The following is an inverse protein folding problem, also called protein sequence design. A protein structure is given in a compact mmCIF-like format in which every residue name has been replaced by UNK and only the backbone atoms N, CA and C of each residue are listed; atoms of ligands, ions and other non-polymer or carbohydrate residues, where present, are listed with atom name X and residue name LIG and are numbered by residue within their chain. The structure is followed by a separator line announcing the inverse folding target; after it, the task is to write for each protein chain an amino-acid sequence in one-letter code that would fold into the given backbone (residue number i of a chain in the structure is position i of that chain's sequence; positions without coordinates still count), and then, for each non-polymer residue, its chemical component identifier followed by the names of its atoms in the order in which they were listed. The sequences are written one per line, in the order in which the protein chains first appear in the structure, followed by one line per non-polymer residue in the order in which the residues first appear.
data_IF_277784066057
#
_entry.id   IF_277784066057
#
_cell.length_a   1.000
_cell.length_b   1.000
_cell.length_c   1.000
_cell.angle_alpha   90.00
_cell.angle_beta   90.00
_cell.angle_gamma   90.00
#
_symmetry.space_group_name_H-M   'P 1'
#
loop_
_entity.id
_entity.type
_entity.pdbx_description
1 polymer ?
#
# COMPACT_ATOMS: atom_id res chain seq x y z
N UNK A 1 25.89 4.88 14.15
CA UNK A 1 24.24 4.66 14.20
C UNK A 1 23.71 3.54 14.20
N UNK A 2 23.09 2.69 14.81
CA UNK A 2 22.08 1.49 14.77
C UNK A 2 20.82 1.98 13.87
N UNK A 3 21.14 1.68 12.68
CA UNK A 3 19.44 1.73 11.83
C UNK A 3 19.06 0.39 12.19
N UNK A 4 17.85 1.77 12.66
CA UNK A 4 16.54 0.57 13.38
C UNK A 4 15.94 -0.26 12.33
N UNK A 5 16.35 -1.80 12.70
CA UNK A 5 15.55 -2.56 11.71
C UNK A 5 14.11 -2.69 12.25
N UNK A 6 13.54 -2.52 10.48
CA UNK A 6 12.09 -2.81 10.07
C UNK A 6 12.04 -4.50 9.58
N UNK A 7 11.41 -5.05 10.80
CA UNK A 7 10.39 -6.24 9.94
C UNK A 7 8.97 -6.05 9.50
N UNK A 8 9.38 -6.60 7.98
CA UNK A 8 8.03 -6.45 6.81
C UNK A 8 7.20 -7.08 7.60
N UNK A 9 7.25 -7.91 8.23
CA UNK A 9 6.14 -9.12 8.63
C UNK A 9 5.62 -8.78 10.06
N UNK A 10 6.34 -7.54 10.51
CA UNK A 10 6.33 -7.24 12.49
C UNK A 10 5.13 -5.68 12.50
N UNK A 11 5.21 -4.87 13.52
CA UNK A 11 4.52 -3.87 14.03
C UNK A 11 5.57 -3.22 14.48
N UNK A 12 7.17 -3.24 14.00
CA UNK A 12 7.60 -2.27 14.10
C UNK A 12 7.59 -0.89 13.17
N UNK A 13 6.69 0.33 14.16
CA UNK A 13 6.58 1.64 13.50
C UNK A 13 7.46 2.31 13.45
N UNK A 14 7.46 3.78 12.49
CA UNK A 14 8.50 4.66 12.12
C UNK A 14 7.77 5.62 11.97
N UNK A 15 8.01 6.75 13.14
CA UNK A 15 7.35 8.18 13.63
C UNK A 15 7.37 8.87 12.67
N UNK A 16 9.19 8.97 12.96
CA UNK A 16 9.71 10.30 11.94
C UNK A 16 9.91 10.18 10.31
N UNK A 17 9.19 10.63 9.90
CA UNK A 17 9.38 10.18 8.00
C UNK A 17 10.06 11.00 7.87
N UNK A 18 10.85 12.13 7.84
CA UNK A 18 11.96 13.09 7.45
C UNK A 18 13.31 11.98 8.15
N UNK A 19 13.25 11.77 9.44
CA UNK A 19 14.60 10.96 9.58
C UNK A 19 14.69 9.53 8.99
N UNK A 20 13.22 8.70 8.43
CA UNK A 20 13.61 7.83 7.73
C UNK A 20 14.01 7.85 6.20
N UNK A 21 13.67 9.11 6.13
CA UNK A 21 14.07 9.25 4.58
C UNK A 21 15.89 9.54 4.70
N UNK A 22 16.30 10.36 5.57
CA UNK A 22 17.29 10.52 5.62
C UNK A 22 18.24 8.99 6.36
N UNK A 23 17.59 8.19 6.63
CA UNK A 23 18.59 7.31 7.55
C UNK A 23 18.63 6.14 6.85
N UNK A 24 17.65 5.74 5.28
CA UNK A 24 17.58 4.86 4.49
C UNK A 24 18.41 5.36 3.15
N UNK A 25 18.31 6.98 3.04
CA UNK A 25 18.70 7.63 1.78
C UNK A 25 17.90 7.70 0.86
N UNK A 26 16.83 7.73 1.51
CA UNK A 26 15.39 8.06 -0.03
C UNK A 26 15.49 8.94 -0.62
N UNK A 27 14.52 9.08 -1.51
CA UNK A 27 14.64 10.55 -2.55
C UNK A 27 13.17 11.05 -1.71
N UNK A 28 13.12 12.34 -1.48
CA UNK A 28 11.96 12.65 -0.95
C UNK A 28 10.67 12.89 -1.73
N UNK A 29 9.81 12.80 -2.05
CA UNK A 29 8.48 12.71 -3.18
C UNK A 29 8.50 14.35 -3.18
N UNK A 30 8.52 14.05 -4.60
CA UNK A 30 7.60 15.50 -5.07
C UNK A 30 6.61 15.63 -6.31
N UNK A 31 5.50 16.25 -5.94
CA UNK A 31 4.28 16.20 -6.67
C UNK A 31 4.29 16.32 -7.94
N UNK A 32 5.20 17.57 -8.01
CA UNK A 32 5.25 18.07 -9.55
C UNK A 32 6.35 17.62 -10.33
N UNK A 33 6.90 16.35 -10.22
CA UNK A 33 7.48 15.67 -11.24
C UNK A 33 6.29 14.60 -11.66
N UNK A 34 5.32 14.37 -10.86
CA UNK A 34 4.42 13.22 -11.65
C UNK A 34 3.12 14.52 -12.55
N UNK A 35 2.33 13.56 -13.72
CA UNK A 35 1.93 14.14 -14.47
C UNK A 35 0.27 13.85 -13.62
N UNK A 36 -0.51 14.91 -13.17
CA UNK A 36 -1.93 14.80 -12.71
C UNK A 36 -1.75 13.43 -11.63
N UNK A 37 -1.04 14.20 -10.47
CA UNK A 37 -0.62 13.57 -9.25
C UNK A 37 -2.38 13.37 -8.57
N UNK A 38 -2.20 11.79 -7.96
CA UNK A 38 -3.70 11.75 -7.00
C UNK A 38 -3.54 12.42 -5.93
N UNK A 39 -4.65 11.88 -5.05
CA UNK A 39 -4.64 13.17 -3.65
C UNK A 39 -3.78 12.48 -2.73
N UNK A 40 -3.26 11.07 -2.74
CA UNK A 40 -2.29 10.76 -1.97
C UNK A 40 -0.86 11.52 -2.07
N UNK A 41 -0.40 11.75 -3.40
CA UNK A 41 0.62 12.46 -3.89
C UNK A 41 0.40 13.96 -3.78
N UNK A 42 -0.46 14.58 -3.47
CA UNK A 42 -0.68 15.69 -3.61
C UNK A 42 -0.32 16.20 -2.15
N UNK A 43 -1.24 15.47 -1.47
CA UNK A 43 -1.17 15.97 0.49
C UNK A 43 0.05 15.24 1.38
N UNK A 44 0.75 14.88 0.23
CA UNK A 44 2.25 14.46 1.28
C UNK A 44 2.11 12.95 1.69
N UNK A 45 1.29 12.25 1.77
CA UNK A 45 0.73 10.65 1.92
C UNK A 45 1.75 10.18 1.39
N UNK A 46 1.97 10.09 0.30
CA UNK A 46 3.15 9.68 -0.23
C UNK A 46 4.05 10.89 -0.07
N UNK A 47 5.39 10.36 0.30
CA UNK A 47 6.14 11.19 0.95
C UNK A 47 7.83 10.90 0.79
N UNK A 48 8.02 9.67 -0.02
CA UNK A 48 9.88 9.42 -0.39
C UNK A 48 9.33 8.43 -1.64
N UNK A 49 10.62 7.88 -2.07
CA UNK A 49 10.79 7.05 -2.87
C UNK A 49 12.44 6.53 -3.65
N UNK A 50 12.89 5.20 -4.07
CA UNK A 50 13.90 5.35 -5.09
C UNK A 50 13.90 5.38 -6.65
N UNK A 51 15.00 5.80 -6.64
CA UNK A 51 14.85 6.02 -8.73
C UNK A 51 13.61 6.67 -9.24
N UNK A 52 13.12 7.82 -8.38
CA UNK A 52 11.79 8.68 -8.42
C UNK A 52 11.56 8.91 -10.01
N UNK A 53 12.87 9.61 -10.26
CA UNK A 53 13.25 10.21 -11.52
C UNK A 53 13.24 9.54 -12.76
N UNK A 54 13.80 8.43 -12.78
CA UNK A 54 13.75 7.45 -13.76
C UNK A 54 12.10 7.02 -13.98
N UNK A 55 11.28 6.90 -13.08
CA UNK A 55 9.90 6.76 -13.34
C UNK A 55 8.94 8.25 -13.98
N UNK A 56 9.57 9.04 -13.23
CA UNK A 56 9.12 10.56 -13.89
C UNK A 56 9.18 11.01 -15.58
N UNK A 57 10.78 10.41 -16.20
CA UNK A 57 11.23 10.45 -17.14
C UNK A 57 10.41 9.56 -17.73
N UNK A 58 9.87 8.36 -18.11
CA UNK A 58 9.23 7.38 -18.49
C UNK A 58 8.36 8.10 -18.69
N UNK A 59 7.16 8.22 -17.22
CA UNK A 59 5.75 8.81 -17.37
C UNK A 59 5.63 10.44 -18.40
N UNK A 60 6.51 10.99 -18.46
CA UNK A 60 6.61 12.74 -19.33
C UNK A 60 7.07 11.72 -20.55
N UNK A 61 8.18 11.24 -20.99
CA UNK A 61 8.30 10.74 -22.51
C UNK A 61 7.39 9.57 -23.00
N UNK A 62 6.50 9.49 -22.27
CA UNK A 62 5.78 8.06 -22.26
C UNK A 62 6.45 6.80 -22.92
N UNK A 63 7.37 6.26 -22.28
CA UNK A 63 7.88 5.51 -22.32
C UNK A 63 7.54 3.85 -21.45
N UNK A 64 8.02 2.67 -22.24
CA UNK A 64 7.64 1.66 -21.05
C UNK A 64 8.13 1.36 -20.09
N UNK A 65 7.19 1.07 -18.81
CA UNK A 65 7.56 1.02 -18.00
C UNK A 65 6.59 0.39 -17.20
N UNK A 66 6.58 -1.28 -15.67
CA UNK A 66 5.64 -1.52 -15.32
C UNK A 66 5.22 -0.76 -13.75
N UNK A 67 4.89 -1.33 -13.24
CA UNK A 67 4.11 -1.08 -11.89
C UNK A 67 3.60 -2.34 -11.25
N UNK A 68 3.99 -2.88 -10.06
CA UNK A 68 3.70 -3.88 -9.31
C UNK A 68 3.29 -3.56 -8.69
N UNK A 69 2.06 -4.55 -7.41
CA UNK A 69 1.97 -5.09 -6.18
C UNK A 69 1.43 -6.32 -6.15
N UNK A 70 1.49 -6.61 -4.51
CA UNK A 70 1.34 -8.35 -3.86
C UNK A 70 -0.22 -8.23 -3.38
N UNK A 71 -0.27 -9.67 -3.49
CA UNK A 71 -1.71 -9.73 -2.52
C UNK A 71 -1.40 -11.10 -1.87
N UNK A 72 -0.80 -10.83 -0.44
CA UNK A 72 -0.68 -11.98 0.33
C UNK A 72 -2.61 -11.98 1.05
N UNK A 73 -3.06 -13.55 -0.04
CA UNK A 73 -4.48 -13.45 0.62
C UNK A 73 -4.81 -14.54 1.56
N UNK A 74 -4.67 -13.73 3.01
CA UNK A 74 -4.70 -13.88 4.74
C UNK A 74 -5.59 -14.10 5.06
N UNK A 75 -6.22 -13.40 4.60
CA UNK A 75 -8.27 -13.29 5.44
C UNK A 75 -8.84 -12.82 4.08
N UNK A 76 -10.39 -12.46 4.43
CA UNK A 76 -11.50 -12.24 3.70
C UNK A 76 -11.95 -10.81 3.68
N UNK A 77 -10.92 -9.60 4.14
CA UNK A 77 -11.27 -8.31 3.98
C UNK A 77 -9.60 -7.04 4.17
N UNK A 78 -9.55 -6.62 3.64
CA UNK A 78 -8.51 -5.78 3.42
C UNK A 78 -8.44 -4.34 4.37
N UNK A 79 -7.64 -3.85 4.51
CA UNK A 79 -7.95 -2.35 5.50
C UNK A 79 -7.18 -0.87 4.55
N UNK A 80 -7.34 0.48 4.94
CA UNK A 80 -6.99 1.03 4.37
C UNK A 80 -5.75 1.58 4.13
N UNK A 81 -4.48 0.59 4.48
CA UNK A 81 -3.19 0.59 3.90
C UNK A 81 -2.90 -0.23 2.45
N UNK A 82 -3.95 -0.99 2.71
CA UNK A 82 -3.88 -1.59 0.95
C UNK A 82 -4.47 -0.87 0.16
N UNK A 83 -5.74 -0.50 0.48
CA UNK A 83 -6.10 0.68 -0.42
C UNK A 83 -5.45 1.50 -0.73
N UNK A 84 -4.47 2.46 -0.08
CA UNK A 84 -3.18 3.48 -0.67
C UNK A 84 -2.39 2.41 -1.63
N UNK A 85 -2.17 1.81 -1.78
CA UNK A 85 -1.27 0.88 -2.87
C UNK A 85 -2.12 0.36 -4.29
N UNK A 86 -3.23 0.12 -3.80
CA UNK A 86 -3.93 0.03 -4.99
C UNK A 86 -4.38 1.45 -5.81
N UNK A 87 -4.64 2.26 -5.24
CA UNK A 87 -4.51 3.64 -5.79
C UNK A 87 -3.31 4.03 -6.11
N UNK A 88 -2.07 4.15 -6.01
CA UNK A 88 -1.11 4.23 -6.52
C UNK A 88 -1.09 3.42 -7.56
N UNK A 89 -1.64 2.19 -7.14
CA UNK A 89 -1.25 1.25 -8.92
C UNK A 89 -1.59 1.30 -9.74
N UNK A 90 -3.19 1.67 -9.49
CA UNK A 90 -4.10 2.07 -10.19
C UNK A 90 -3.60 3.50 -11.15
N UNK A 91 -3.26 4.86 -10.20
CA UNK A 91 -2.43 5.91 -10.81
C UNK A 91 -1.62 5.72 -11.92
N UNK A 92 -0.78 4.59 -11.55
CA UNK A 92 0.38 4.19 -12.36
C UNK A 92 -0.38 3.56 -13.95
N UNK A 93 -0.90 2.77 -13.24
CA UNK A 93 -2.12 1.87 -14.96
C UNK A 93 -2.71 2.92 -15.25
N UNK A 94 -3.44 4.22 -14.83
CA UNK A 94 -3.77 5.24 -15.89
C UNK A 94 -3.12 6.08 -16.79
N UNK A 95 -2.08 6.02 -16.30
CA UNK A 95 -0.53 6.71 -16.75
C UNK A 95 0.08 5.77 -17.74
N UNK A 96 -0.06 4.44 -18.00
CA UNK A 96 0.39 3.67 -19.51
C UNK A 96 1.34 2.38 -18.60
N UNK A 97 1.43 2.56 -17.70
CA UNK A 97 2.44 1.18 -16.69
C UNK A 97 1.76 0.12 -16.97
N UNK A 98 2.38 -1.36 -17.40
CA UNK A 98 1.86 -2.53 -17.60
C UNK A 98 2.25 -2.93 -16.01
N UNK A 99 0.98 -2.97 -16.20
CA UNK A 99 0.10 -3.70 -14.39
C UNK A 99 0.51 -4.87 -14.21
N UNK A 100 0.79 -4.99 -13.07
CA UNK A 100 0.95 -6.37 -12.36
C UNK A 100 0.69 -6.52 -11.29
N UNK A 101 -0.35 -7.86 -10.13
CA UNK A 101 -0.39 -8.12 -9.46
C UNK A 101 -0.02 -9.71 -9.55
N UNK A 102 0.69 -9.91 -8.15
CA UNK A 102 1.15 -10.84 -8.08
C UNK A 102 0.23 -11.70 -6.60
N UNK A 103 -0.06 -12.68 -7.20
CA UNK A 103 -0.97 -13.32 -5.67
C UNK A 103 0.12 -14.21 -4.78
N UNK A 104 0.39 -13.72 -3.48
CA UNK A 104 1.43 -14.06 -2.59
C UNK A 104 0.75 -15.38 -1.93
N UNK A 105 0.09 -16.89 -2.63
CA UNK A 105 0.14 -17.44 -2.39
C UNK A 105 0.98 -18.81 -1.63
N UNK A 106 2.27 -18.97 -2.10
CA UNK A 106 3.03 -19.11 -1.50
C UNK A 106 3.14 -18.82 -0.24
N UNK A 107 3.43 -17.25 0.08
CA UNK A 107 3.93 -16.71 0.98
C UNK A 107 2.75 -16.95 2.16
N UNK A 108 1.80 -16.67 1.81
CA UNK A 108 0.74 -16.76 2.70
C UNK A 108 0.57 -18.44 3.32
N UNK A 109 0.71 -19.55 2.65
CA UNK A 109 1.16 -20.55 2.69
C UNK A 109 2.31 -21.03 3.96
N UNK A 110 3.50 -20.20 3.64
CA UNK A 110 4.89 -20.51 4.25
C UNK A 110 5.08 -19.67 5.56
N UNK A 111 4.39 -18.29 5.55
CA UNK A 111 3.99 -17.65 6.50
C UNK A 111 3.33 -17.75 7.64
N UNK A 112 1.78 -17.62 7.04
CA UNK A 112 0.48 -17.65 7.68
C UNK A 112 -0.19 -19.07 7.93
N UNK A 113 0.32 -20.09 7.18
CA UNK A 113 -0.43 -21.70 7.48
C UNK A 113 -1.46 -21.66 6.44
N UNK A 114 -2.03 -20.63 5.11
CA UNK A 114 -2.83 -20.78 4.93
C UNK A 114 -2.71 -21.87 3.93
N UNK A 115 -3.30 -22.60 3.19
CA UNK A 115 -3.17 -23.46 1.85
C UNK A 115 -3.71 -22.97 1.15
N UNK A 116 -2.63 -23.53 -0.28
CA UNK A 116 -2.69 -22.51 -1.42
C UNK A 116 -3.96 -22.66 -2.19
N UNK A 117 -5.03 -24.24 -1.87
CA UNK A 117 -6.45 -23.65 -2.39
C UNK A 117 -6.92 -22.85 -1.81
N UNK A 118 -7.39 -22.66 -0.27
CA UNK A 118 -7.98 -21.42 0.12
C UNK A 118 -7.29 -20.29 0.49
N UNK A 119 -6.12 -20.29 -0.18
CA UNK A 119 -5.34 -18.78 -1.21
C UNK A 119 -5.93 -18.28 -1.75
N UNK A 120 -6.00 -19.14 -3.14
CA UNK A 120 -6.60 -19.19 -4.75
C UNK A 120 -8.11 -18.87 -4.28
N UNK A 121 -8.88 -19.47 -3.19
CA UNK A 121 -10.20 -18.95 -3.00
C UNK A 121 -10.27 -17.74 -2.46
N UNK A 122 -9.42 -16.94 -1.37
CA UNK A 122 -9.31 -16.04 -0.91
C UNK A 122 -9.10 -14.93 -2.03
N UNK A 123 -8.37 -15.03 -3.25
CA UNK A 123 -7.25 -14.31 -3.83
C UNK A 123 -8.89 -14.27 -4.83
N UNK A 124 -9.39 -15.18 -5.46
CA UNK A 124 -10.86 -15.09 -6.74
C UNK A 124 -12.00 -14.52 -6.32
N UNK A 125 -12.54 -14.89 -4.98
CA UNK A 125 -13.52 -14.37 -4.32
C UNK A 125 -13.73 -12.98 -3.75
N UNK A 126 -12.46 -12.84 -2.79
CA UNK A 126 -12.50 -11.46 -2.33
C UNK A 126 -11.17 -10.65 -2.49
N UNK A 127 -10.03 -10.87 -2.84
CA UNK A 127 -8.65 -9.97 -3.25
C UNK A 127 -9.04 -9.24 -4.30
N UNK A 128 -8.95 -9.99 -5.61
CA UNK A 128 -8.81 -9.55 -7.14
C UNK A 128 -10.41 -8.57 -6.90
N UNK A 129 -11.47 -9.14 -6.55
CA UNK A 129 -12.41 -7.99 -6.32
C UNK A 129 -12.27 -6.76 -5.87
N UNK A 130 -11.65 -6.98 -4.96
CA UNK A 130 -11.69 -5.74 -4.07
C UNK A 130 -10.86 -5.27 -4.56
N UNK A 131 -9.54 -5.20 -5.52
CA UNK A 131 -8.79 -4.44 -6.20
C UNK A 131 -9.21 -4.10 -6.93
N UNK A 132 -10.51 -4.51 -7.98
CA UNK A 132 -10.82 -3.84 -9.13
C UNK A 132 -12.14 -2.67 -8.29
N UNK A 133 -12.88 -3.23 -7.38
CA UNK A 133 -13.77 -1.80 -6.92
C UNK A 133 -12.97 -0.48 -6.43
N UNK A 134 -11.81 -0.88 -6.03
CA UNK A 134 -10.87 0.08 -5.63
C UNK A 134 -10.17 1.04 -6.91
N UNK A 135 -10.76 0.30 -8.21
CA UNK A 135 -10.27 1.51 -9.36
C UNK A 135 -9.00 0.66 -10.18
N UNK A 136 -8.72 -0.55 -9.82
CA UNK A 136 -7.49 -0.98 -10.73
C UNK A 136 -8.69 -2.41 -11.83
N UNK A 137 -8.19 -1.30 -12.80
CA UNK A 137 -8.51 -1.76 -14.36
C UNK A 137 -8.27 -3.25 -14.86
N UNK A 138 -9.39 -4.37 -14.65
CA UNK A 138 -8.53 -5.87 -14.74
C UNK A 138 -8.40 -5.81 -16.15
N UNK A 139 -9.00 -5.14 -17.17
CA UNK A 139 -8.02 -5.24 -18.67
C UNK A 139 -6.32 -5.09 -18.86
N UNK A 140 -6.38 -4.50 -18.02
CA UNK A 140 -4.97 -4.26 -18.03
C UNK A 140 -4.31 -4.39 -17.46
N UNK A 141 -4.63 -5.45 -16.20
CA UNK A 141 -3.86 -5.78 -15.36
C UNK A 141 -3.72 -7.13 -15.73
N UNK A 142 -2.42 -7.69 -15.39
CA UNK A 142 -1.93 -9.38 -14.79
C UNK A 142 -1.78 -9.80 -14.19
N UNK A 143 -2.65 -10.85 -13.70
CA UNK A 143 -2.44 -11.40 -12.51
C UNK A 143 -2.18 -12.92 -12.83
N UNK A 144 -1.41 -13.67 -11.81
CA UNK A 144 -0.77 -14.23 -11.85
C UNK A 144 -0.70 -15.19 -9.98
N UNK A 145 -0.42 -16.54 -9.80
CA UNK A 145 -0.08 -16.91 -8.70
C UNK A 145 1.38 -17.52 -8.67
N UNK A 146 1.91 -16.96 -7.40
CA UNK A 146 3.43 -17.53 -7.12
C UNK A 146 3.84 -18.85 -7.45
N UNK A 147 2.33 -19.74 -6.92
CA UNK A 147 2.62 -21.03 -7.16
C UNK A 147 3.14 -21.20 -8.37
N UNK A 148 1.92 -20.63 -9.78
CA UNK A 148 1.99 -21.18 -11.07
C UNK A 148 3.18 -20.71 -11.72
N UNK A 149 3.90 -19.62 -11.22
CA UNK A 149 4.74 -18.59 -12.24
C UNK A 149 5.98 -19.09 -12.10
N UNK A 150 6.46 -20.09 -12.99
CA UNK A 150 8.19 -20.84 -12.58
C UNK A 150 8.98 -19.81 -12.81
N UNK A 151 9.40 -18.60 -13.57
CA UNK A 151 9.84 -17.20 -13.76
C UNK A 151 10.21 -16.86 -12.17
N UNK A 152 9.46 -16.65 -11.68
CA UNK A 152 9.52 -15.84 -10.20
C UNK A 152 10.15 -16.99 -9.37
N UNK A 153 10.04 -18.47 -9.51
CA UNK A 153 10.49 -19.33 -8.69
C UNK A 153 11.92 -19.38 -9.13
N UNK A 154 12.31 -19.60 -10.59
CA UNK A 154 13.18 -19.30 -11.28
C UNK A 154 14.48 -18.30 -10.34
N UNK A 155 13.84 -16.90 -10.66
CA UNK A 155 14.29 -15.86 -9.84
C UNK A 155 15.16 -15.99 -8.15
N UNK A 156 13.95 -16.40 -7.64
CA UNK A 156 13.97 -16.72 -6.19
C UNK A 156 15.11 -18.13 -6.26
N UNK A 157 15.50 -18.97 -6.39
CA UNK A 157 16.46 -19.88 -6.65
C UNK A 157 17.96 -18.80 -6.56
N UNK A 158 18.06 -18.43 -8.29
CA UNK A 158 19.37 -17.51 -8.23
C UNK A 158 19.20 -16.29 -7.31
N UNK A 159 18.68 -15.36 -6.59
CA UNK A 159 19.13 -14.68 -5.38
C UNK A 159 19.34 -15.58 -4.60
N UNK A 160 18.95 -16.96 -3.95
CA UNK A 160 19.23 -17.89 -2.87
C UNK A 160 21.06 -18.16 -3.37
N UNK A 161 21.26 -17.69 -4.08
CA UNK A 161 22.94 -18.30 -4.41
C UNK A 161 23.41 -16.92 -3.96
N UNK A 162 23.10 -15.94 -4.00
CA UNK A 162 23.67 -14.42 -4.08
C UNK A 162 23.41 -13.70 -3.22
N UNK A 163 22.43 -14.21 -1.86
CA UNK A 163 22.08 -13.13 -0.73
C UNK A 163 22.76 -14.60 0.59
N UNK A 164 23.55 -13.73 1.07
CA UNK A 164 24.03 -14.98 2.88
C UNK A 164 22.77 -14.85 4.03
N UNK A 165 23.01 -15.61 4.88
CA UNK A 165 22.44 -15.88 5.59
C UNK A 165 22.36 -14.80 6.84
N UNK A 166 23.52 -14.49 6.46
CA UNK A 166 23.81 -13.60 7.61
C UNK A 166 23.44 -11.59 7.38
N UNK A 167 23.08 -11.59 5.85
CA UNK A 167 22.75 -10.47 5.35
C UNK A 167 21.02 -10.58 5.46
N UNK A 168 20.27 -12.11 5.44
CA UNK A 168 18.79 -11.68 5.85
C UNK A 168 18.71 -11.57 7.34
N UNK A 169 19.71 -11.63 8.08
CA UNK A 169 19.83 -11.15 9.29
C UNK A 169 19.99 -10.04 10.07
N UNK A 170 20.92 -9.56 9.07
CA UNK A 170 21.02 -8.16 9.11
C UNK A 170 19.66 -6.88 8.82
N UNK A 171 19.08 -7.64 7.31
CA UNK A 171 17.86 -7.00 6.92
C UNK A 171 16.57 -7.71 7.74
N UNK A 172 16.58 -8.21 8.13
CA UNK A 172 14.93 -8.46 8.55
C UNK A 172 15.29 -8.81 10.27
N UNK A 173 16.55 -9.44 11.17
CA UNK A 173 16.44 -9.41 12.43
C UNK A 173 15.91 -11.18 12.33
N UNK A 174 15.43 -12.13 11.96
CA UNK A 174 15.65 -12.89 11.40
C UNK A 174 15.73 -13.91 10.35
N UNK A 175 15.80 -14.91 10.76
CA UNK A 175 16.68 -15.99 9.74
C UNK A 175 15.36 -17.72 9.83
N UNK A 176 14.32 -17.46 10.01
CA UNK A 176 13.27 -18.49 9.65
C UNK A 176 13.09 -18.65 8.55
N UNK A 177 13.07 -19.74 8.25
CA UNK A 177 13.49 -20.61 6.65
C UNK A 177 12.28 -20.16 5.79
N UNK A 178 11.41 -20.19 6.44
CA UNK A 178 9.61 -19.38 5.53
C UNK A 178 9.74 -18.20 5.53
N UNK A 179 10.09 -16.97 5.88
CA UNK A 179 10.40 -15.56 5.81
C UNK A 179 11.61 -15.42 4.88
N UNK A 180 12.57 -16.47 4.72
CA UNK A 180 13.59 -16.57 3.55
C UNK A 180 13.39 -16.45 2.39
N UNK A 181 12.47 -17.93 2.40
CA UNK A 181 12.02 -18.24 1.52
C UNK A 181 10.84 -17.05 0.42
N UNK A 182 10.14 -16.53 1.70
CA UNK A 182 9.03 -15.47 1.27
C UNK A 182 9.81 -14.28 0.68
N UNK A 183 10.71 -13.91 1.02
CA UNK A 183 11.91 -12.61 0.64
C UNK A 183 12.32 -13.08 -0.79
N UNK A 184 12.87 -14.08 -0.42
CA UNK A 184 13.97 -14.71 -2.08
C UNK A 184 12.43 -14.92 -3.01
N UNK A 185 11.13 -14.78 -2.89
CA UNK A 185 10.26 -15.19 -4.16
C UNK A 185 10.03 -13.55 -4.47
N UNK A 186 10.15 -12.58 -3.34
CA UNK A 186 9.52 -11.43 -3.72
C UNK A 186 10.72 -10.82 -4.68
N UNK A 187 11.79 -10.97 -4.40
CA UNK A 187 12.79 -10.80 -5.40
C UNK A 187 12.51 -11.01 -6.86
N UNK A 188 11.72 -12.18 -6.92
CA UNK A 188 11.00 -13.03 -8.05
C UNK A 188 10.21 -11.77 -8.55
N UNK A 189 9.22 -11.87 -7.95
CA UNK A 189 8.51 -10.80 -8.44
C UNK A 189 8.17 -9.73 -9.04
N UNK A 190 9.35 -8.84 -7.92
CA UNK A 190 9.87 -7.89 -8.34
C UNK A 190 10.38 -7.94 -9.44
N UNK A 191 11.42 -8.49 -10.22
CA UNK A 191 12.03 -8.66 -11.39
C UNK A 191 11.67 -9.26 -12.59
N UNK A 192 11.01 -10.31 -12.31
CA UNK A 192 9.94 -11.21 -13.27
C UNK A 192 9.71 -10.35 -14.24
N UNK A 193 9.09 -9.36 -14.86
CA UNK A 193 8.22 -8.55 -15.70
C UNK A 193 9.39 -8.34 -16.05
N UNK A 194 10.66 -7.99 -15.96
CA UNK A 194 12.21 -7.18 -16.58
C UNK A 194 12.53 -8.82 -17.63
N UNK A 195 12.27 -9.65 -17.60
CA UNK A 195 12.55 -11.27 -17.95
C UNK A 195 11.84 -11.34 -19.12
N UNK A 196 10.97 -10.35 -19.72
CA UNK A 196 9.57 -10.89 -20.30
C UNK A 196 10.64 -9.44 -21.60
N UNK A 197 10.75 -8.15 -21.25
CA UNK A 197 10.57 -7.00 -21.62
C UNK A 197 12.00 -6.42 -20.66
N UNK A 198 12.46 -5.64 -20.87
CA UNK A 198 13.75 -5.13 -20.37
C UNK A 198 13.33 -3.59 -19.86
N UNK A 199 12.41 -2.83 -19.15
CA UNK A 199 11.76 -1.82 -18.56
C UNK A 199 12.43 -1.71 -16.92
N UNK A 200 12.16 -0.35 -16.71
CA UNK A 200 11.90 0.12 -15.31
C UNK A 200 11.23 0.19 -14.77
N UNK A 201 10.75 -0.61 -13.79
CA UNK A 201 9.60 -0.97 -12.67
C UNK A 201 9.33 -0.05 -11.02
N UNK A 202 8.09 -0.15 -11.02
CA UNK A 202 7.71 1.19 -10.30
C UNK A 202 6.83 -0.11 -8.95
N UNK A 203 7.39 0.13 -7.64
CA UNK A 203 6.23 -0.74 -6.83
C UNK A 203 6.26 -0.29 -5.11
N UNK A 204 4.57 0.81 -5.63
CA UNK A 204 4.06 1.29 -5.01
C UNK A 204 3.88 0.44 -3.55
N UNK A 205 4.21 1.33 -2.14
CA UNK A 205 4.18 -0.13 -1.13
C UNK A 205 4.13 1.10 0.39
N UNK A 206 4.12 0.47 1.46
CA UNK A 206 4.50 0.62 2.57
C UNK A 206 5.60 1.09 2.78
N UNK A 207 6.28 2.01 3.70
CA UNK A 207 7.81 1.84 3.96
C UNK A 207 8.12 0.68 4.78
N UNK A 208 7.31 0.24 5.53
CA UNK A 208 7.34 -1.13 6.19
C UNK A 208 8.20 -2.14 4.62
N UNK A 209 7.79 -1.87 3.66
CA UNK A 209 8.60 -2.81 2.99
C UNK A 209 10.05 -2.49 2.27
N UNK A 210 10.52 -1.88 2.89
CA UNK A 210 11.46 -1.25 2.36
C UNK A 210 12.88 -1.82 2.04
N UNK A 211 12.76 -3.13 3.61
CA UNK A 211 13.85 -3.97 3.33
C UNK A 211 13.94 -5.06 2.38
N UNK A 212 12.44 -5.21 1.54
CA UNK A 212 12.43 -6.38 0.72
C UNK A 212 13.12 -5.47 -0.75
N UNK A 213 12.74 -4.17 -0.80
CA UNK A 213 13.29 -3.24 -2.26
C UNK A 213 14.53 -3.36 -2.16
N UNK A 214 15.63 -3.18 -0.91
CA UNK A 214 16.98 -3.09 -0.39
C UNK A 214 17.30 -4.55 -0.80
N UNK A 215 16.88 -5.39 -0.78
CA UNK A 215 17.48 -6.56 -0.87
C UNK A 215 17.17 -7.24 -2.36
N UNK A 216 16.42 -6.59 -3.08
CA UNK A 216 16.25 -6.82 -4.15
C UNK A 216 17.33 -6.14 -5.05
N UNK A 217 17.22 -4.90 -4.89
CA UNK A 217 18.37 -3.80 -5.36
C UNK A 217 19.69 -4.41 -4.93
N UNK A 218 20.34 -5.09 -4.23
CA UNK A 218 21.30 -5.78 -3.97
C UNK A 218 21.76 -6.52 -4.80
N UNK A 219 20.91 -7.59 -5.10
CA UNK A 219 20.73 -8.69 -6.10
C UNK A 219 20.67 -8.64 -7.40
N UNK A 220 20.08 -7.06 -7.95
CA UNK A 220 20.37 -6.62 -8.95
C UNK A 220 21.56 -5.87 -9.40
N UNK A 221 22.46 -5.35 -8.47
CA UNK A 221 24.05 -4.84 -8.34
C UNK A 221 24.80 -6.10 -8.50
N UNK A 222 24.61 -6.97 -8.13
CA UNK A 222 25.13 -8.59 -7.91
C UNK A 222 25.47 -9.61 -9.31
N UNK A 223 23.96 -9.12 -9.97
CA UNK A 223 23.56 -10.07 -11.35
C UNK A 223 23.35 -9.09 -12.68
N UNK A 224 24.21 -7.59 -12.66
CA UNK A 224 24.33 -7.07 -13.56
C UNK A 224 24.85 -7.85 -14.86
N UNK A 225 26.26 -8.53 -14.51
CA UNK A 225 26.98 -9.00 -15.66
C UNK A 225 25.67 -10.24 -16.15
N UNK A 226 25.11 -10.78 -15.49
CA UNK A 226 23.98 -11.88 -15.59
C UNK A 226 22.67 -11.53 -16.63
N UNK A 227 21.71 -10.59 -15.67
CA UNK A 227 20.92 -10.23 -16.38
C UNK A 227 20.62 -8.84 -16.93
N UNK A 228 21.15 -7.80 -16.43
CA UNK A 228 21.31 -6.62 -16.97
C UNK A 228 20.00 -5.59 -16.37
N UNK A 229 18.94 -6.03 -15.22
CA UNK A 229 17.93 -5.11 -14.65
C UNK A 229 18.34 -4.12 -14.37
N UNK A 230 16.94 -3.48 -14.76
CA UNK A 230 17.07 -2.03 -14.53
C UNK A 230 16.65 -2.45 -12.47
N UNK A 231 17.33 -1.71 -11.79
CA UNK A 231 16.92 -1.25 -10.57
C UNK A 231 15.53 -1.01 -9.96
N UNK A 232 14.89 -1.80 -9.68
CA UNK A 232 13.61 -1.62 -9.04
C UNK A 232 13.06 -0.05 -8.59
N UNK A 233 12.36 0.95 -8.46
CA UNK A 233 12.13 2.16 -8.42
C UNK A 233 11.25 1.46 -7.35
N UNK A 234 10.53 2.85 -6.40
CA UNK A 234 9.80 2.23 -5.00
C UNK A 234 8.81 3.23 -5.17
N UNK A 235 7.72 3.54 -3.83
CA UNK A 235 7.13 4.54 -4.02
C UNK A 235 6.24 4.47 -3.17
N UNK A 236 6.80 5.53 -1.50
CA UNK A 236 6.53 5.51 0.05
C UNK A 236 5.47 6.01 0.03
N UNK A 237 4.66 5.74 0.92
CA UNK A 237 3.59 6.22 1.37
C UNK A 237 2.84 6.17 3.17
N UNK A 238 3.10 6.58 3.83
CA UNK A 238 2.77 6.88 5.48
C UNK A 238 2.02 6.10 5.72
N UNK A 239 1.71 5.67 7.25
CA UNK A 239 0.68 4.62 7.77
C UNK A 239 -0.79 5.24 7.39
N UNK A 240 -1.56 4.56 7.48
CA UNK A 240 -3.25 4.97 7.69
C UNK A 240 -3.04 4.93 9.29
N UNK A 241 -3.54 6.21 10.27
CA UNK A 241 -3.55 5.45 11.62
C UNK A 241 -4.82 5.18 12.27
N UNK A 242 -4.72 4.35 13.21
CA UNK A 242 -5.40 3.58 13.55
C UNK A 242 -6.36 4.88 14.72
N UNK A 243 -7.91 4.59 14.91
CA UNK A 243 -8.74 5.61 15.21
C UNK A 243 -8.15 6.18 17.17
N UNK A 244 -7.63 5.05 17.67
CA UNK A 244 -7.18 5.17 18.77
C UNK A 244 -5.84 6.26 18.75
N UNK A 245 -5.46 6.48 17.39
CA UNK A 245 -4.34 7.45 17.88
C UNK A 245 -2.94 6.72 17.65
N UNK A 246 -2.72 5.45 17.68
CA UNK A 246 -1.69 4.87 17.19
C UNK A 246 -1.40 4.77 15.76
N UNK A 247 -0.12 4.83 15.49
CA UNK A 247 0.55 4.71 14.61
C UNK A 247 -0.23 4.44 13.24
N UNK A 248 0.15 3.25 13.28
CA UNK A 248 -0.44 2.23 12.43
C UNK A 248 -1.85 1.51 12.05
N UNK A 249 -2.83 1.86 11.73
CA UNK A 249 -3.97 0.89 11.69
C UNK A 249 -3.56 -0.36 11.24
N UNK A 250 -4.29 -1.25 12.76
CA UNK A 250 -3.69 -2.70 12.43
C UNK A 250 -5.09 -3.68 13.03
N UNK A 251 -5.15 -5.03 12.39
CA UNK A 251 -6.56 -5.83 12.66
C UNK A 251 -6.55 -6.32 13.87
N UNK A 252 -5.34 -6.31 14.69
CA UNK A 252 -5.05 -6.97 15.80
C UNK A 252 -5.95 -5.64 16.84
N UNK A 253 -6.02 -4.84 16.51
CA UNK A 253 -6.72 -3.93 17.78
C UNK A 253 -8.10 -3.73 16.78
N UNK A 254 -9.07 -4.51 16.81
CA UNK A 254 -10.17 -4.46 15.67
C UNK A 254 -11.29 -3.01 16.01
N UNK A 255 -11.44 -2.24 17.76
CA UNK A 255 -11.94 -1.28 17.72
C UNK A 255 -11.25 0.26 16.98
N UNK A 256 -9.68 -0.03 16.72
CA UNK A 256 -9.25 0.90 16.26
C UNK A 256 -9.18 0.74 15.06
N UNK A 257 -9.69 0.13 14.14
CA UNK A 257 -9.34 -0.65 12.92
C UNK A 257 -10.46 -0.89 12.34
N UNK A 258 -11.12 -0.05 11.21
CA UNK A 258 -11.87 0.15 9.68
C UNK A 258 -11.26 -1.41 9.09
N UNK A 259 -12.18 -2.42 8.52
CA UNK A 259 -11.72 -3.37 7.70
C UNK A 259 -12.85 -2.39 6.09
N UNK A 260 -12.23 -3.70 5.15
CA UNK A 260 -12.57 -3.01 3.85
C UNK A 260 -12.70 -4.14 3.23
N UNK A 261 -14.62 -4.74 2.86
CA UNK A 261 -15.21 -3.93 3.29
C UNK A 261 -16.13 -3.97 4.87
N UNK A 262 -16.63 -2.90 5.65
CA UNK A 262 -16.89 -3.40 6.93
C UNK A 262 -18.21 -2.79 6.73
N UNK A 263 -19.30 -3.06 8.04
CA UNK A 263 -20.63 -2.95 8.11
C UNK A 263 -20.81 -1.23 8.58
N UNK A 264 -20.82 -0.12 7.80
CA UNK A 264 -21.23 0.91 7.71
C UNK A 264 -21.60 1.41 9.10
N UNK A 265 -22.59 1.14 9.40
CA UNK A 265 -22.62 1.45 11.29
C UNK A 265 -21.67 1.10 12.56
N UNK A 266 -20.91 -0.03 12.05
CA UNK A 266 -20.20 -0.47 12.98
C UNK A 266 -18.89 0.62 12.37
N UNK A 267 -18.34 1.01 11.52
CA UNK A 267 -17.19 1.75 10.86
C UNK A 267 -17.80 3.35 11.60
N UNK A 268 -18.89 3.37 11.13
CA UNK A 268 -19.37 4.80 11.86
C UNK A 268 -19.26 4.81 13.41
N UNK A 269 -19.50 3.84 14.26
CA UNK A 269 -19.17 3.73 15.66
C UNK A 269 -18.05 3.71 16.01
N UNK A 270 -16.92 3.48 15.54
CA UNK A 270 -15.71 3.25 15.73
C UNK A 270 -15.40 4.67 15.12
N UNK A 271 -15.53 5.34 14.54
CA UNK A 271 -15.54 6.61 13.90
C UNK A 271 -15.90 8.04 15.17
N UNK A 272 -17.14 7.28 15.87
CA UNK A 272 -17.39 8.09 16.59
C UNK A 272 -16.48 8.31 18.14
N UNK A 273 -16.40 7.01 18.48
CA UNK A 273 -15.37 7.04 19.27
C UNK A 273 -13.65 6.76 19.27
N UNK A 274 -13.34 7.77 18.11
CA UNK A 274 -11.91 8.02 17.29
C UNK A 274 -10.97 9.20 18.04
N UNK A 275 -9.89 9.30 18.33
CA UNK A 275 -9.71 10.42 18.86
C UNK A 275 -9.50 11.30 18.39
N UNK A 276 -9.52 12.59 18.68
CA UNK A 276 -9.90 13.62 18.06
C UNK A 276 -8.78 14.83 18.36
N UNK A 277 -8.83 16.18 17.83
CA UNK A 277 -7.77 17.09 18.57
C UNK A 277 -8.63 18.52 18.99
N UNK A 278 -9.98 18.02 19.48
CA UNK A 278 -11.12 18.73 19.97
C UNK A 278 -10.17 19.32 21.35
N UNK A 279 -10.64 20.46 21.74
CA UNK A 279 -10.32 21.12 23.37
C UNK A 279 -11.51 20.25 24.17
N UNK A 280 -11.15 20.24 25.08
CA UNK A 280 -11.94 19.42 26.48
C UNK A 280 -13.20 20.18 26.54
N UNK A 281 -13.01 21.57 26.33
CA UNK A 281 -14.30 22.50 26.55
C UNK A 281 -15.07 23.18 25.24
N UNK A 282 -16.19 23.22 24.96
CA UNK A 282 -16.51 23.86 23.50
C UNK A 282 -16.06 25.48 23.42
N UNK A 283 -16.05 26.21 24.29
CA UNK A 283 -15.55 27.48 24.97
C UNK A 283 -14.07 27.41 24.21
N UNK A 284 -13.41 26.58 24.97
CA UNK A 284 -12.08 26.39 24.05
C UNK A 284 -11.84 26.06 22.79
N UNK A 285 -12.70 25.36 22.48
CA UNK A 285 -12.36 25.33 20.92
C UNK A 285 -13.17 25.69 20.51
N UNK A 286 -14.01 26.69 20.55
CA UNK A 286 -14.50 28.05 19.83
C UNK A 286 -13.65 29.10 19.58
N UNK A 287 -12.59 28.92 21.03
CA UNK A 287 -11.66 30.51 21.32
C UNK A 287 -10.19 29.60 20.46
N UNK A 288 -9.98 28.57 20.60
CA UNK A 288 -8.63 27.97 19.83
C UNK A 288 -8.30 27.09 18.75
N UNK A 289 -9.65 26.70 18.14
CA UNK A 289 -9.49 26.03 17.35
C UNK A 289 -9.10 24.34 17.81
N UNK A 290 -9.34 23.49 16.94
CA UNK A 290 -8.90 22.01 17.16
C UNK A 290 -7.41 22.22 16.70
N UNK A 291 -6.35 21.08 17.22
CA UNK A 291 -4.86 20.56 17.02
C UNK A 291 -5.15 19.36 15.39
N UNK A 292 -4.84 19.55 14.18
CA UNK A 292 -5.52 19.07 13.67
C UNK A 292 -4.65 17.57 13.43
N UNK A 293 -3.11 17.94 13.85
CA UNK A 293 -1.99 17.48 13.75
C UNK A 293 -2.09 16.18 14.71
N UNK A 294 -3.10 15.74 15.92
CA UNK A 294 -3.68 15.25 16.80
C UNK A 294 -4.80 14.19 16.37
N UNK A 295 -5.49 14.82 15.15
CA UNK A 295 -6.87 13.91 14.72
C UNK A 295 -6.94 13.17 13.76
N UNK A 296 -7.50 12.23 14.04
CA UNK A 296 -7.43 10.64 13.62
C UNK A 296 -8.45 10.03 12.58
N UNK A 297 -9.78 11.44 13.13
CA UNK A 297 -10.89 11.50 11.72
C UNK A 297 -10.41 12.13 10.90
N UNK A 298 -10.07 13.30 10.89
CA UNK A 298 -9.65 14.24 10.03
C UNK A 298 -8.06 13.52 9.28
N UNK A 299 -7.70 12.90 9.73
CA UNK A 299 -6.26 12.01 8.61
C UNK A 299 -7.52 10.99 8.49
N UNK A 300 -8.48 10.30 8.49
CA UNK A 300 -9.52 9.27 7.38
C UNK A 300 -9.74 10.20 6.47
N UNK A 301 -10.07 11.34 6.99
CA UNK A 301 -10.74 12.33 5.62
C UNK A 301 -9.68 12.89 4.49
N UNK A 302 -8.79 12.97 5.19
CA UNK A 302 -7.48 13.60 4.14
C UNK A 302 -6.99 12.44 3.74
N UNK A 303 -6.83 11.30 3.89
CA UNK A 303 -6.24 10.05 3.63
C UNK A 303 -7.58 9.38 2.74
N UNK A 304 -8.61 9.17 2.87
CA UNK A 304 -9.26 8.27 1.98
C UNK A 304 -10.56 8.79 1.92
N UNK A 305 -11.21 9.90 2.62
CA UNK A 305 -12.55 9.83 2.39
C UNK A 305 -13.06 10.78 1.22
N UNK A 306 -12.37 11.85 1.55
CA UNK A 306 -12.59 13.37 0.72
C UNK A 306 -11.46 13.16 -0.32
N UNK A 307 -12.14 12.94 -1.77
CA UNK A 307 -11.31 12.99 -2.68
C UNK A 307 -11.17 14.68 -3.06
N UNK A 308 -12.07 15.69 -3.01
CA UNK A 308 -11.64 17.20 -3.87
C UNK A 308 -11.29 17.48 -2.30
N UNK A 309 -9.23 18.41 -3.04
CA UNK A 309 -8.71 19.28 -1.83
C UNK A 309 -9.38 20.59 -1.77
N UNK A 310 -10.25 21.12 -2.03
CA UNK A 310 -10.75 22.01 -2.09
C UNK A 310 -12.48 21.87 -0.81
N UNK A 311 -12.50 20.84 -1.28
CA UNK A 311 -13.77 20.24 0.21
C UNK A 311 -13.16 20.61 1.60
N UNK A 312 -11.94 19.26 1.56
CA UNK A 312 -10.76 19.08 2.18
C UNK A 312 -10.50 20.39 3.08
N UNK A 313 -9.89 21.74 2.10
CA UNK A 313 -9.72 22.41 2.91
C UNK A 313 -10.56 23.11 4.18
N UNK A 314 -11.55 23.51 3.00
CA UNK A 314 -13.04 23.79 3.67
C UNK A 314 -13.17 23.51 5.02
N UNK A 315 -13.23 22.16 5.05
CA UNK A 315 -12.97 21.33 6.45
C UNK A 315 -12.05 21.53 7.26
N UNK A 316 -11.09 21.68 7.10
CA UNK A 316 -9.89 21.66 7.64
C UNK A 316 -10.17 23.44 8.57
N UNK A 317 -9.78 24.30 7.43
CA UNK A 317 -10.38 25.83 8.02
C UNK A 317 -11.49 26.00 9.10
N UNK A 318 -12.64 25.37 9.05
CA UNK A 318 -13.43 25.60 9.70
C UNK A 318 -13.37 24.45 10.81
N UNK A 319 -12.63 23.60 10.96
CA UNK A 319 -12.61 23.06 11.90
C UNK A 319 -11.04 23.50 13.24
N UNK A 320 -9.98 23.77 12.16
CA UNK A 320 -8.87 24.82 12.94
C UNK A 320 -9.47 26.05 13.24
N UNK A 321 -10.35 26.83 12.77
CA UNK A 321 -11.19 28.10 13.00
C UNK A 321 -11.86 28.09 14.34
N UNK A 322 -12.05 26.80 14.92
CA UNK A 322 -13.10 26.57 15.86
C UNK A 322 -14.65 26.52 15.31
N UNK A 323 -14.92 26.94 14.54
CA UNK A 323 -16.50 26.63 13.71
C UNK A 323 -16.81 25.36 13.64
N UNK A 324 -16.13 24.59 13.19
CA UNK A 324 -16.71 22.75 13.43
C UNK A 324 -15.97 22.86 14.71
N UNK A 325 -17.26 21.73 15.28
CA UNK A 325 -16.74 20.55 16.25
C UNK A 325 -15.95 19.27 15.90
N UNK A 326 -15.90 18.70 16.51
CA UNK A 326 -15.39 17.20 16.82
C UNK A 326 -16.87 16.27 16.43
N UNK A 327 -17.70 16.61 16.77
CA UNK A 327 -19.32 15.65 17.08
C UNK A 327 -19.11 15.99 15.70
N UNK A 328 -19.25 17.83 14.81
CA UNK A 328 -19.76 17.66 13.31
C UNK A 328 -18.50 17.12 12.55
N UNK A 329 -17.26 17.16 12.27
CA UNK A 329 -16.14 16.26 11.73
C UNK A 329 -16.48 14.64 12.05
N UNK A 330 -17.06 14.44 12.80
CA UNK A 330 -17.44 12.74 13.06
C UNK A 330 -18.54 12.26 12.38
N UNK A 331 -19.36 13.01 11.88
CA UNK A 331 -20.34 13.22 11.13
C UNK A 331 -19.98 13.12 10.10
N UNK A 332 -19.58 13.92 9.69
CA UNK A 332 -18.92 14.06 8.10
C UNK A 332 -18.67 12.63 7.54
N UNK A 333 -17.38 12.69 8.75
CA UNK A 333 -16.29 11.16 8.06
C UNK A 333 -17.50 9.94 8.34
N UNK A 334 -18.79 9.90 9.17
CA UNK A 334 -19.79 8.71 9.18
C UNK A 334 -20.67 9.06 7.79
N UNK A 335 -21.15 10.02 7.28
CA UNK A 335 -21.41 9.93 6.18
C UNK A 335 -20.91 9.53 4.60
N UNK A 336 -19.68 9.91 4.73
CA UNK A 336 -18.62 9.57 4.00
C UNK A 336 -18.30 7.82 3.67
N UNK A 337 -18.36 7.46 4.88
CA UNK A 337 -17.55 6.10 4.72
C UNK A 337 -18.69 5.50 4.70
N UNK A 338 -20.22 5.61 5.20
CA UNK A 338 -21.33 4.97 4.78
C UNK A 338 -21.55 4.87 3.19
N UNK A 339 -21.32 6.14 2.53
CA UNK A 339 -21.22 6.03 0.72
C UNK A 339 -20.12 5.15 0.34
N UNK A 340 -19.05 4.93 0.76
CA UNK A 340 -17.69 4.57 0.42
C UNK A 340 -18.12 2.98 0.41
N UNK A 341 -18.32 2.85 1.69
CA UNK A 341 -18.30 1.04 2.37
C UNK A 341 -19.10 0.76 0.90
N UNK A 342 -20.67 1.18 0.73
CA UNK A 342 -21.26 0.80 0.10
C UNK A 342 -21.07 0.71 -1.49
N UNK A 343 -20.35 2.09 -2.07
CA UNK A 343 -20.00 1.91 -3.19
C UNK A 343 -18.45 0.58 -3.36
N UNK A 344 -17.84 0.80 -2.35
CA UNK A 344 -16.75 -0.37 -2.24
C UNK A 344 -17.19 -1.87 -2.40
N UNK A 345 -18.67 -2.28 -1.93
CA UNK A 345 -19.43 -3.47 -1.82
C UNK A 345 -20.06 -3.51 -2.99
N UNK A 346 -20.88 -2.57 -3.65
CA UNK A 346 -21.37 -2.87 -5.15
C UNK A 346 -20.08 -3.19 -6.04
N UNK A 347 -19.34 -2.58 -6.22
CA UNK A 347 -18.26 -2.89 -7.25
C UNK A 347 -17.55 -4.37 -6.58
N UNK A 348 -16.98 -4.61 -5.75
CA UNK A 348 -16.61 -5.98 -5.24
C UNK A 348 -17.65 -7.04 -6.15
N UNK A 349 -19.27 -6.84 -5.54
CA UNK A 349 -19.98 -7.78 -6.53
C UNK A 349 -20.03 -7.81 -7.49
N UNK A 350 -19.83 -6.53 -7.99
CA UNK A 350 -19.88 -6.48 -9.71
C UNK A 350 -18.54 -7.08 -10.68
N UNK A 351 -17.25 -6.75 -9.80
CA UNK A 351 -15.74 -7.83 -10.21
C UNK A 351 -16.34 -9.32 -10.05
N UNK A 352 -16.79 -9.64 -8.84
CA UNK A 352 -16.39 -10.86 -8.64
C UNK A 352 -17.57 -11.59 -10.06
N UNK A 353 -18.73 -10.75 -11.20
CA UNK A 353 -18.83 -11.32 -12.15
C UNK A 353 -17.84 -11.16 -13.27
N UNK A 354 -17.08 -10.74 -13.43
CA UNK A 354 -15.80 -10.64 -13.93
C UNK A 354 -14.97 -11.66 -13.89
N UNK A 355 -14.85 -12.03 -12.69
CA UNK A 355 -14.02 -13.28 -12.10
C UNK A 355 -14.50 -14.74 -12.35
N UNK A 356 -15.45 -14.63 -12.03
CA UNK A 356 -16.52 -15.81 -12.93
C UNK A 356 -16.69 -16.72 -14.19
N UNK A 357 -16.42 -14.93 -14.81
CA UNK A 357 -16.99 -15.21 -16.60
C UNK A 357 -15.33 -15.19 -17.43
N UNK A 358 -14.51 -15.68 -16.26
CA UNK A 358 -13.09 -15.70 -16.11
C UNK A 358 -12.28 -14.20 -17.62
N UNK A 359 -12.95 -13.39 -17.24
CA UNK A 359 -12.50 -12.17 -18.01
C UNK A 359 -11.11 -11.46 -17.21
N UNK A 360 -10.61 -11.88 -16.56
CA UNK A 360 -9.09 -11.40 -16.34
C UNK A 360 -7.94 -12.33 -17.12
N UNK A 361 -6.78 -11.50 -17.38
CA UNK A 361 -5.67 -11.37 -17.69
C UNK A 361 -4.67 -12.70 -17.13
N UNK A 362 -4.71 -13.63 -16.88
CA UNK A 362 -3.63 -14.36 -16.06
C UNK A 362 -2.26 -14.81 -16.96
N UNK A 363 -1.29 -14.66 -16.28
CA UNK A 363 -0.13 -15.22 -16.99
C UNK A 363 0.08 -16.15 -16.47
N UNK A 364 -0.10 -17.51 -17.25
CA UNK A 364 0.44 -18.53 -17.68
C UNK A 364 1.84 -19.20 -17.00
#
# INVERSE_FOLDING_TARGET
MTVKLIDPWGSTLLEDYEKIVKDFGLEAFNAKDFPQPNRLMRRGVVFAGRDLKRIADALKQKKKFYALSGIMPTADRIHFGNKMVIENLAYFQKHGARTIVAIADLEAAAVRGVSLEEARKRALEFHIPAYIALGLDPKKTLFYFQSENRHVTQLAFEAAQKITFNEFRAVYGSTEPARIMSALTQIGDMLYPQLEERMPGIIPVGVDQEPHIRLTRDFVSRTHSSFKFFQVSSLYHKYTPALGGELKMSKSKPESCIELPEDAKSACAKIKRALTGGRDTLEEHRRLGAIIEKDMVFELLKQHLVEDDKELQEICAEYKGGRMTSGELKQIACDKITVFMKELQDGIDDARKLVKAKELNFVS
#
